data_IF_864426842223
#
_entry.id   IF_864426842223
#
_cell.length_a   1.000
_cell.length_b   1.000
_cell.length_c   1.000
_cell.angle_alpha   90.00
_cell.angle_beta   90.00
_cell.angle_gamma   90.00
#
_symmetry.space_group_name_H-M   'P 1'
#
loop_
_entity.id
_entity.type
_entity.pdbx_description
1 polymer ?
#
# COMPACT_ATOMS: atom_id res chain seq x y z
N UNK A 1 -39.43 -47.73 1.70
CA UNK A 1 -38.39 -46.53 2.06
C UNK A 1 -38.41 -46.34 3.65
N UNK A 2 -37.37 -46.55 3.77
CA UNK A 2 -36.83 -46.43 5.86
C UNK A 2 -36.11 -45.18 5.67
N UNK A 3 -36.71 -44.57 6.65
CA UNK A 3 -36.74 -42.86 6.99
C UNK A 3 -35.80 -43.26 8.19
N UNK A 4 -34.47 -43.19 8.14
CA UNK A 4 -33.39 -43.09 8.82
C UNK A 4 -33.62 -42.00 10.00
N UNK A 5 -34.09 -42.65 11.09
CA UNK A 5 -34.22 -41.57 12.12
C UNK A 5 -32.93 -41.30 12.83
N UNK A 6 -32.31 -40.09 12.84
CA UNK A 6 -30.79 -39.55 13.41
C UNK A 6 -31.16 -40.09 14.83
N UNK A 7 -29.95 -41.02 15.22
CA UNK A 7 -30.52 -41.64 16.82
C UNK A 7 -29.79 -40.46 17.65
N UNK A 8 -30.44 -40.09 19.00
CA UNK A 8 -30.25 -39.02 19.53
C UNK A 8 -29.17 -39.10 20.72
N UNK A 9 -28.19 -40.43 20.10
CA UNK A 9 -27.37 -40.48 20.96
C UNK A 9 -26.20 -40.10 20.72
N UNK A 10 -25.98 -39.72 19.67
CA UNK A 10 -25.10 -38.98 18.71
C UNK A 10 -24.41 -37.85 18.69
N UNK A 11 -24.93 -37.06 19.55
CA UNK A 11 -24.15 -35.61 20.18
C UNK A 11 -22.64 -35.70 20.71
N UNK A 12 -21.80 -35.01 19.66
CA UNK A 12 -20.65 -34.60 20.19
C UNK A 12 -20.67 -34.26 21.78
N UNK A 13 -19.40 -35.36 22.48
CA UNK A 13 -19.10 -34.61 23.92
C UNK A 13 -19.05 -33.39 24.14
N UNK A 14 -19.36 -32.45 24.78
CA UNK A 14 -18.75 -31.27 25.02
C UNK A 14 -17.19 -31.42 26.05
N UNK A 15 -16.37 -31.17 25.46
CA UNK A 15 -14.41 -30.82 26.19
C UNK A 15 -14.59 -30.18 27.16
N UNK A 16 -14.94 -29.34 26.83
CA UNK A 16 -14.41 -27.21 27.06
C UNK A 16 -15.64 -26.78 27.06
N UNK A 17 -15.34 -25.72 28.08
CA UNK A 17 -16.77 -24.47 27.76
C UNK A 17 -15.54 -23.27 28.48
N UNK A 18 -16.20 -22.45 27.62
CA UNK A 18 -15.07 -20.53 28.15
C UNK A 18 -16.03 -19.83 28.19
N UNK A 19 -15.57 -18.73 29.22
CA UNK A 19 -16.62 -17.79 29.41
C UNK A 19 -15.95 -16.36 28.34
N UNK A 20 -17.03 -16.22 27.77
CA UNK A 20 -16.52 -15.26 26.81
C UNK A 20 -17.28 -13.81 27.07
N UNK A 21 -15.90 -12.65 27.30
CA UNK A 21 -15.88 -11.33 27.84
C UNK A 21 -16.12 -10.13 27.12
N UNK A 22 -16.97 -9.97 26.44
CA UNK A 22 -17.39 -8.63 25.41
C UNK A 22 -16.78 -7.66 26.37
N UNK A 23 -16.07 -6.93 25.98
CA UNK A 23 -15.54 -5.32 26.15
C UNK A 23 -16.28 -4.52 25.37
N UNK A 24 -16.93 -3.47 26.37
CA UNK A 24 -17.30 -2.18 25.46
C UNK A 24 -16.46 -0.95 24.95
N UNK A 25 -15.77 -1.36 23.39
CA UNK A 25 -14.66 -0.83 22.91
C UNK A 25 -14.95 0.38 23.06
N UNK A 26 -14.42 1.43 23.75
CA UNK A 26 -14.29 2.90 23.39
C UNK A 26 -13.44 3.62 21.96
N UNK A 27 -12.32 2.10 21.71
CA UNK A 27 -11.38 2.47 20.82
C UNK A 27 -11.51 1.77 19.88
N UNK A 28 -11.34 2.77 18.28
CA UNK A 28 -11.48 2.68 16.69
C UNK A 28 -9.98 1.38 17.02
N UNK A 29 -10.49 0.44 16.73
CA UNK A 29 -9.66 -0.71 15.89
C UNK A 29 -9.51 -1.15 14.73
N UNK A 30 -8.33 -1.16 14.09
CA UNK A 30 -8.01 -1.15 12.88
C UNK A 30 -7.80 -2.58 12.32
N UNK A 31 -7.86 -3.37 11.65
CA UNK A 31 -7.48 -4.79 10.99
C UNK A 31 -6.64 -4.22 9.62
N UNK A 32 -5.42 -4.67 9.57
CA UNK A 32 -4.93 -4.16 8.37
C UNK A 32 -4.96 -5.73 7.58
N UNK A 33 -5.29 -6.27 6.59
CA UNK A 33 -5.08 -7.38 5.81
C UNK A 33 -3.87 -7.27 4.80
N UNK A 34 -3.02 -8.33 4.39
CA UNK A 34 -1.98 -7.95 3.26
C UNK A 34 -2.24 -9.44 2.45
N UNK A 35 -3.17 -9.48 1.71
CA UNK A 35 -3.59 -10.62 0.36
C UNK A 35 -2.11 -11.14 0.21
N UNK A 36 -1.33 -9.78 -0.64
CA UNK A 36 -0.36 -10.33 -1.35
C UNK A 36 1.49 -10.66 -0.40
N UNK A 37 1.20 -10.70 0.77
CA UNK A 37 1.85 -11.14 1.71
C UNK A 37 1.61 -12.59 2.04
N UNK A 38 2.30 -13.59 2.60
CA UNK A 38 2.65 -15.00 3.34
C UNK A 38 2.76 -14.48 4.80
N UNK A 39 1.64 -15.35 5.31
CA UNK A 39 1.44 -15.67 6.66
C UNK A 39 3.44 -15.64 7.39
N UNK A 40 4.11 -16.73 6.42
CA UNK A 40 5.52 -16.56 7.25
C UNK A 40 6.55 -15.53 6.85
N UNK A 41 6.03 -14.67 6.29
CA UNK A 41 7.27 -13.11 6.05
C UNK A 41 6.26 -11.72 6.58
N UNK A 42 5.75 -11.98 8.15
CA UNK A 42 4.92 -10.64 8.57
C UNK A 42 5.82 -9.52 8.37
N UNK A 43 4.79 -8.32 8.76
CA UNK A 43 5.81 -7.05 8.92
C UNK A 43 6.29 -7.00 10.44
N UNK A 44 6.51 -7.58 11.14
CA UNK A 44 7.09 -7.85 12.36
C UNK A 44 8.43 -8.07 12.49
N UNK A 45 9.45 -7.83 11.90
CA UNK A 45 10.65 -8.13 12.15
C UNK A 45 11.42 -6.88 12.20
N UNK A 46 12.48 -6.70 12.95
CA UNK A 46 13.47 -5.54 13.02
C UNK A 46 13.52 -4.35 12.11
N UNK A 47 13.49 -4.83 10.88
CA UNK A 47 13.57 -3.88 9.61
C UNK A 47 12.15 -3.24 8.79
N UNK A 48 11.29 -4.18 9.05
CA UNK A 48 10.01 -4.34 8.35
C UNK A 48 8.68 -4.01 9.13
N UNK A 49 9.14 -2.92 10.41
CA UNK A 49 7.44 -2.52 10.94
C UNK A 49 6.96 -1.72 10.67
N UNK A 50 5.78 -1.02 10.56
CA UNK A 50 5.27 0.03 10.28
C UNK A 50 5.98 1.15 10.83
N UNK A 51 6.38 2.71 9.75
CA UNK A 51 6.83 3.35 10.73
C UNK A 51 5.27 4.41 10.52
N UNK A 52 4.55 4.41 9.99
CA UNK A 52 3.53 5.64 10.03
C UNK A 52 2.09 5.16 9.33
N UNK A 53 1.50 5.58 9.96
CA UNK A 53 -0.19 5.63 9.28
C UNK A 53 -0.88 6.92 9.03
N UNK A 54 -1.41 6.78 7.64
CA UNK A 54 -2.21 7.70 7.21
C UNK A 54 -3.44 7.62 6.75
N UNK A 55 -4.71 7.78 7.29
CA UNK A 55 -6.21 7.78 7.16
C UNK A 55 -6.76 8.78 6.93
N UNK A 56 -7.95 8.49 6.02
CA UNK A 56 -8.75 9.34 5.29
C UNK A 56 -10.05 9.00 6.03
N UNK A 57 -10.40 9.90 6.96
CA UNK A 57 -11.86 9.21 7.67
C UNK A 57 -13.21 9.06 6.98
N UNK A 58 -13.31 10.06 6.01
CA UNK A 58 -13.93 9.65 5.06
C UNK A 58 -14.55 9.38 3.79
N UNK A 59 -13.38 8.86 3.72
CA UNK A 59 -12.79 8.08 2.19
C UNK A 59 -12.88 6.77 2.71
N UNK A 60 -12.42 6.17 4.02
CA UNK A 60 -11.88 4.70 4.47
C UNK A 60 -10.66 4.36 3.59
N UNK A 61 -9.71 5.63 3.07
CA UNK A 61 -8.48 5.39 2.18
C UNK A 61 -7.47 5.25 3.44
N UNK A 62 -7.01 3.94 3.19
CA UNK A 62 -5.12 4.42 4.45
C UNK A 62 -4.16 4.04 3.87
N UNK A 63 -3.09 4.15 4.34
CA UNK A 63 -1.71 4.19 3.71
C UNK A 63 -0.90 3.47 4.83
N UNK A 64 -0.28 2.80 4.98
CA UNK A 64 1.29 2.47 5.75
C UNK A 64 2.22 2.56 5.05
N UNK A 65 3.25 3.23 5.94
CA UNK A 65 4.19 3.38 5.09
C UNK A 65 5.31 2.05 6.27
N UNK A 66 5.84 1.26 5.26
CA UNK A 66 7.12 0.29 5.73
C UNK A 66 8.27 0.65 5.22
N UNK A 67 9.41 0.62 6.15
CA UNK A 67 11.20 0.43 5.75
C UNK A 67 11.11 -0.65 5.11
N UNK A 68 12.37 -0.45 3.90
CA UNK A 68 12.52 -1.60 3.25
C UNK A 68 14.46 -1.87 3.54
N UNK A 69 14.68 -3.31 3.68
CA UNK A 69 15.83 -3.51 3.38
C UNK A 69 16.50 -3.51 2.26
N UNK A 70 17.65 -2.29 2.73
CA UNK A 70 18.74 -2.18 1.66
C UNK A 70 19.84 -2.95 1.65
N UNK A 71 19.90 -3.72 2.55
CA UNK A 71 20.97 -4.59 2.48
C UNK A 71 21.08 -5.89 2.00
N UNK A 72 19.94 -6.58 1.60
CA UNK A 72 19.66 -7.42 0.54
C UNK A 72 18.53 -7.40 -0.45
N UNK A 73 18.57 -8.27 -1.33
CA UNK A 73 17.76 -7.90 -2.66
C UNK A 73 17.64 -6.60 -2.97
N UNK A 74 18.33 -5.13 -2.78
CA UNK A 74 17.99 -3.94 -3.57
C UNK A 74 19.12 -3.84 -4.47
N UNK A 75 18.18 -2.95 -5.24
CA UNK A 75 18.82 -2.65 -6.21
C UNK A 75 19.37 -0.24 -6.06
N UNK A 76 19.96 -0.49 -5.54
CA UNK A 76 20.63 0.99 -5.14
C UNK A 76 20.23 1.99 -6.48
N UNK A 77 20.87 1.94 -7.64
CA UNK A 77 20.39 2.98 -8.95
C UNK A 77 19.13 3.11 -9.30
N UNK A 78 18.11 2.05 -8.83
CA UNK A 78 16.90 2.35 -9.03
C UNK A 78 16.31 2.89 -7.98
N UNK A 79 16.68 2.48 -6.48
CA UNK A 79 16.55 2.99 -5.32
C UNK A 79 16.84 4.49 -5.68
N UNK A 80 17.90 4.96 -5.78
CA UNK A 80 18.02 6.31 -6.38
C UNK A 80 17.19 7.43 -7.25
N UNK A 81 17.07 6.72 -8.06
CA UNK A 81 16.27 6.94 -9.29
C UNK A 81 14.66 7.28 -8.98
N UNK A 82 13.95 6.48 -8.03
CA UNK A 82 12.91 6.45 -7.10
C UNK A 82 13.25 7.70 -5.96
N UNK A 83 14.12 7.44 -5.12
CA UNK A 83 14.13 8.29 -3.90
C UNK A 83 14.28 9.40 -4.44
N UNK A 84 15.09 9.92 -5.76
CA UNK A 84 15.18 11.44 -5.94
C UNK A 84 14.12 11.96 -6.74
N UNK A 85 13.23 10.81 -7.79
CA UNK A 85 12.01 11.88 -8.12
C UNK A 85 10.87 11.93 -7.30
N UNK A 86 10.93 11.29 -6.03
CA UNK A 86 10.07 11.45 -4.69
C UNK A 86 10.35 12.95 -4.04
N UNK A 87 11.34 12.74 -4.04
CA UNK A 87 11.91 14.19 -3.15
C UNK A 87 11.22 15.14 -3.81
N UNK A 88 11.85 15.34 -5.38
CA UNK A 88 11.39 16.19 -6.53
C UNK A 88 9.79 16.14 -6.68
N UNK A 89 8.70 15.32 -6.40
CA UNK A 89 8.08 15.27 -5.95
C UNK A 89 7.26 16.02 -5.08
N UNK A 90 7.52 15.83 -3.86
CA UNK A 90 6.58 16.50 -2.59
C UNK A 90 7.26 17.55 -2.60
N UNK A 91 8.74 18.55 -3.01
CA UNK A 91 9.32 19.51 -3.28
C UNK A 91 7.90 20.48 -4.14
N UNK A 92 7.42 19.84 -5.44
CA UNK A 92 6.70 20.48 -6.30
C UNK A 92 5.29 20.64 -5.89
N UNK A 93 4.68 18.97 -4.98
CA UNK A 93 3.77 19.58 -4.54
C UNK A 93 3.41 19.88 -3.09
N UNK A 94 3.91 21.12 -2.58
CA UNK A 94 3.59 22.26 -1.75
C UNK A 94 2.40 22.64 -1.91
N UNK A 95 1.17 21.79 -1.65
CA UNK A 95 -0.29 22.52 -1.83
C UNK A 95 -0.90 21.34 -1.90
N UNK A 96 -0.91 20.06 -2.42
CA UNK A 96 -1.66 18.76 -2.14
C UNK A 96 -1.41 18.09 -3.24
N UNK A 97 -0.51 16.93 -2.72
CA UNK A 97 -0.71 15.36 -2.91
C UNK A 97 0.00 14.52 -1.34
N UNK A 98 -0.09 14.11 -0.53
CA UNK A 98 0.35 13.73 0.79
C UNK A 98 0.10 11.72 -0.10
N UNK A 99 1.23 11.36 -0.92
CA UNK A 99 1.19 9.79 -1.16
C UNK A 99 2.21 9.82 -2.79
N UNK A 100 3.54 8.71 -2.23
CA UNK A 100 4.31 8.36 -3.46
C UNK A 100 4.27 8.67 -4.78
N UNK A 101 3.23 8.94 -5.26
CA UNK A 101 2.88 9.60 -6.40
C UNK A 101 1.66 10.13 -6.15
N UNK A 102 0.89 11.38 -5.96
CA UNK A 102 -0.28 11.21 -6.12
C UNK A 102 -1.69 10.90 -5.62
N UNK A 103 -1.39 9.90 -4.11
CA UNK A 103 -1.95 9.29 -3.40
C UNK A 103 -3.46 9.87 -3.36
N UNK A 104 -4.26 9.14 -3.02
CA UNK A 104 -5.66 9.16 -3.72
C UNK A 104 -6.49 9.98 -4.52
N UNK A 105 -5.91 10.17 -5.88
CA UNK A 105 -6.85 10.28 -6.83
C UNK A 105 -7.23 8.66 -7.61
N UNK A 106 -8.17 7.71 -7.20
CA UNK A 106 -8.69 6.95 -7.71
C UNK A 106 -9.95 7.00 -7.67
N UNK A 107 -10.64 7.76 -8.72
CA UNK A 107 -11.81 7.75 -9.56
C UNK A 107 -12.61 8.77 -8.74
N UNK A 108 -12.41 10.09 -9.39
CA UNK A 108 -14.19 11.06 -9.27
C UNK A 108 -14.29 11.68 -10.70
N UNK A 109 -15.01 11.20 -11.32
CA UNK A 109 -15.85 12.04 -12.29
C UNK A 109 -15.90 12.95 -13.41
N UNK A 110 -15.80 13.39 -14.96
CA UNK A 110 -16.57 13.96 -15.65
C UNK A 110 -15.62 15.16 -16.19
N UNK A 111 -16.22 14.90 -17.50
CA UNK A 111 -15.67 15.69 -18.87
C UNK A 111 -15.52 17.30 -18.18
N UNK A 112 -14.79 17.98 -18.84
CA UNK A 112 -14.78 19.43 -19.21
C UNK A 112 -14.68 20.69 -18.02
N UNK A 113 -13.66 21.48 -18.91
CA UNK A 113 -13.40 22.72 -18.09
C UNK A 113 -12.66 23.39 -17.28
N UNK A 114 -11.29 23.83 -17.96
CA UNK A 114 -11.33 24.86 -17.50
C UNK A 114 -10.46 25.56 -16.09
N UNK A 115 -9.29 25.32 -15.82
CA UNK A 115 -8.83 26.85 -14.92
C UNK A 115 -7.36 26.46 -15.64
N UNK A 116 -6.71 27.87 -16.31
CA UNK A 116 -5.27 27.92 -17.50
C UNK A 116 -4.54 28.80 -16.22
N UNK A 117 -3.57 28.51 -16.14
CA UNK A 117 -2.55 29.23 -15.24
C UNK A 117 -1.43 28.90 -15.46
N UNK A 118 -0.30 28.80 -16.36
CA UNK A 118 0.87 29.05 -16.82
C UNK A 118 2.41 28.53 -15.90
N UNK A 119 2.72 27.56 -16.84
CA UNK A 119 4.32 27.24 -16.07
C UNK A 119 4.95 26.24 -16.89
N UNK A 120 5.62 26.68 -18.29
CA UNK A 120 6.16 25.45 -19.04
C UNK A 120 6.82 24.64 -18.95
N UNK A 121 5.82 23.34 -19.52
CA UNK A 121 6.67 22.21 -19.89
C UNK A 121 5.95 21.24 -20.41
N UNK A 122 7.00 21.05 -21.40
CA UNK A 122 6.14 20.17 -23.33
C UNK A 122 5.67 18.88 -22.73
N UNK A 123 3.93 19.01 -22.92
CA UNK A 123 3.39 17.73 -22.85
C UNK A 123 3.38 17.33 -24.31
N UNK A 124 4.34 16.32 -24.20
CA UNK A 124 4.49 14.85 -25.01
C UNK A 124 3.36 14.27 -25.18
N UNK A 125 2.32 14.73 -26.43
CA UNK A 125 1.35 13.18 -26.47
C UNK A 125 2.34 11.73 -26.73
N UNK A 126 3.01 11.22 -26.07
CA UNK A 126 3.38 9.93 -26.51
C UNK A 126 2.10 8.77 -26.82
N UNK A 127 2.10 8.22 -27.77
CA UNK A 127 1.64 6.65 -28.10
C UNK A 127 2.89 6.14 -27.39
N UNK A 128 2.44 5.39 -26.10
CA UNK A 128 3.81 4.19 -26.11
C UNK A 128 4.10 3.57 -27.66
N UNK A 129 4.98 3.77 -28.20
CA UNK A 129 5.41 3.27 -29.51
C UNK A 129 6.71 2.41 -28.72
N UNK A 130 6.60 1.07 -28.48
CA UNK A 130 8.19 0.37 -28.13
C UNK A 130 9.32 1.17 -28.99
N UNK A 131 10.28 1.45 -28.71
CA UNK A 131 11.46 2.31 -28.67
C UNK A 131 12.20 0.58 -29.34
N UNK A 132 12.57 0.44 -30.87
CA UNK A 132 13.31 -0.68 -30.79
C UNK A 132 14.88 -0.07 -30.76
N UNK A 133 15.04 -0.96 -30.23
CA UNK A 133 16.05 -0.33 -29.37
C UNK A 133 17.46 -0.94 -29.87
N UNK A 134 17.84 0.39 -31.13
CA UNK A 134 18.60 0.17 -31.96
C UNK A 134 19.69 1.22 -30.86
N UNK A 135 21.41 1.12 -30.85
CA UNK A 135 22.24 1.35 -30.29
C UNK A 135 22.67 3.02 -30.37
N UNK A 136 22.08 3.37 -29.93
CA UNK A 136 21.66 5.70 -30.22
C UNK A 136 22.61 5.64 -29.60
N UNK A 137 23.76 6.63 -29.47
CA UNK A 137 24.91 6.81 -28.11
C UNK A 137 24.48 8.03 -27.70
N UNK A 138 23.67 8.56 -28.21
CA UNK A 138 22.99 9.47 -27.54
C UNK A 138 21.52 9.02 -26.50
N UNK A 139 20.94 8.21 -26.50
CA UNK A 139 20.54 7.42 -25.91
C UNK A 139 21.24 6.86 -24.26
N UNK A 140 22.32 6.33 -24.77
CA UNK A 140 23.54 6.18 -23.71
C UNK A 140 24.34 7.01 -23.03
N UNK A 141 24.24 8.35 -23.55
CA UNK A 141 24.56 9.56 -23.17
C UNK A 141 23.78 9.99 -21.92
N UNK A 142 22.28 9.98 -22.96
CA UNK A 142 21.37 10.67 -21.43
C UNK A 142 20.70 9.75 -20.43
N UNK A 143 21.06 8.21 -20.80
CA UNK A 143 21.18 7.42 -19.21
C UNK A 143 22.35 7.90 -18.54
N UNK A 144 23.59 8.18 -18.83
CA UNK A 144 24.92 8.38 -18.08
C UNK A 144 24.55 9.96 -17.08
N UNK A 145 24.06 10.75 -17.79
CA UNK A 145 23.82 12.07 -17.19
C UNK A 145 22.89 11.86 -16.37
N UNK A 146 21.98 11.15 -16.49
CA UNK A 146 20.48 10.73 -15.32
C UNK A 146 21.61 10.05 -14.24
N UNK A 147 22.07 9.23 -14.66
CA UNK A 147 23.00 7.86 -13.07
C UNK A 147 24.25 9.28 -12.75
N UNK A 148 24.40 9.96 -12.95
CA UNK A 148 25.51 10.73 -12.43
C UNK A 148 24.85 12.20 -11.12
N UNK A 149 23.30 12.50 -12.30
CA UNK A 149 22.71 13.31 -11.56
C UNK A 149 22.16 12.51 -10.18
N UNK A 150 21.37 11.51 -10.52
CA UNK A 150 21.38 10.90 -9.04
C UNK A 150 21.86 10.52 -8.52
N UNK A 151 23.60 10.21 -8.53
CA UNK A 151 23.56 9.46 -7.55
C UNK A 151 24.36 10.85 -6.72
N UNK A 152 24.60 12.23 -7.56
CA UNK A 152 24.99 13.44 -7.02
C UNK A 152 23.99 13.96 -5.78
N UNK A 153 22.30 13.74 -6.21
CA UNK A 153 21.06 13.91 -5.46
C UNK A 153 21.28 12.82 -4.01
N UNK A 154 21.73 11.44 -4.23
CA UNK A 154 22.13 11.07 -2.80
C UNK A 154 20.67 10.46 -2.51
N UNK A 155 19.54 10.07 -2.98
CA UNK A 155 18.13 9.96 -2.04
C UNK A 155 18.03 8.23 -2.28
N UNK A 156 17.95 7.87 -1.22
CA UNK A 156 17.62 6.35 -1.57
C UNK A 156 16.15 5.72 -1.39
N UNK A 157 15.31 5.72 -2.21
CA UNK A 157 14.31 5.07 -1.16
C UNK A 157 14.67 3.69 -0.66
N UNK A 158 14.44 4.06 0.93
CA UNK A 158 14.02 3.37 1.58
C UNK A 158 12.98 2.89 2.40
N UNK A 159 11.52 3.41 1.85
CA UNK A 159 10.66 3.13 2.38
C UNK A 159 9.39 2.90 1.09
N UNK A 160 8.29 1.79 1.27
CA UNK A 160 7.63 1.06 0.81
C UNK A 160 6.25 1.70 1.86
N UNK A 161 4.90 2.85 0.64
CA UNK A 161 3.53 2.96 1.46
C UNK A 161 2.77 1.63 0.57
N UNK A 162 1.91 1.19 1.48
CA UNK A 162 1.31 0.49 1.34
C UNK A 162 -0.22 0.56 0.92
N UNK A 163 -0.99 1.03 0.34
CA UNK A 163 -2.61 1.57 0.28
C UNK A 163 -3.27 0.24 0.92
N UNK A 164 -4.77 0.47 1.00
CA UNK A 164 -5.63 0.17 1.17
C UNK A 164 -7.31 0.76 1.39
N UNK A 165 -8.31 0.59 1.47
CA UNK A 165 -9.21 0.92 1.82
C UNK A 165 -10.38 0.42 2.88
N UNK A 166 -10.34 0.99 3.91
CA UNK A 166 -11.69 0.93 4.96
C UNK A 166 -12.47 0.25 4.00
N UNK A 167 -13.28 -1.16 4.25
CA UNK A 167 -14.41 -1.91 3.80
C UNK A 167 -15.38 -2.02 5.21
N UNK A 168 -16.61 -1.29 4.77
CA UNK A 168 -17.90 -1.22 5.23
C UNK A 168 -18.45 -2.22 5.47
N UNK A 169 -18.64 -2.70 6.69
CA UNK A 169 -19.28 -3.89 6.83
C UNK A 169 -20.65 -4.34 5.79
N UNK A 170 -21.05 -5.03 5.61
CA UNK A 170 -22.32 -5.14 4.51
C UNK A 170 -23.10 -6.75 5.03
N UNK A 171 -24.13 -6.73 5.29
CA UNK A 171 -24.96 -8.08 5.72
C UNK A 171 -23.97 -9.36 4.65
N UNK A 172 -23.94 -10.24 5.63
CA UNK A 172 -23.51 -11.40 5.13
C UNK A 172 -21.24 -11.64 5.30
N UNK A 173 -20.84 -10.36 5.46
CA UNK A 173 -19.55 -9.84 5.85
C UNK A 173 -19.06 -10.95 7.22
N UNK A 174 -18.18 -11.46 7.12
CA UNK A 174 -17.45 -12.23 8.58
C UNK A 174 -17.17 -11.18 9.28
N UNK A 175 -17.64 -11.62 10.21
CA UNK A 175 -17.19 -10.68 11.63
C UNK A 175 -15.84 -11.04 12.54
N UNK A 176 -15.04 -10.00 12.34
CA UNK A 176 -13.41 -10.23 13.11
C UNK A 176 -13.98 -9.84 14.34
N UNK A 177 -13.35 -10.97 15.53
CA UNK A 177 -13.72 -10.88 16.77
C UNK A 177 -11.49 -10.62 17.45
N UNK A 178 -11.86 -9.75 18.38
CA UNK A 178 -10.43 -9.74 18.73
C UNK A 178 -10.36 -10.04 19.96
N UNK A 179 -9.59 -11.06 20.34
CA UNK A 179 -10.28 -12.30 22.02
C UNK A 179 -8.37 -12.07 22.48
N UNK A 180 -8.67 -11.76 23.51
CA UNK A 180 -7.17 -11.42 24.02
C UNK A 180 -7.71 -12.62 25.26
N UNK A 181 -6.31 -13.96 25.42
CA UNK A 181 -6.88 -14.45 26.47
C UNK A 181 -5.98 -14.56 27.49
N UNK A 182 -6.46 -14.94 29.27
CA UNK A 182 -6.08 -14.71 30.25
C UNK A 182 -5.61 -16.53 30.66
N UNK A 183 -4.51 -17.11 31.60
CA UNK A 183 -4.09 -17.63 31.83
C UNK A 183 -4.90 -18.05 33.34
#
# INVERSE_FOLDING_TARGET
MSNIIPDPDTDDPIIASYDIFITDALIRRLLLQYPDRQPKDPYDGTYRVPTELRLKPKTGLVEVDIPITTQANYNDTKGLRFGNALRKSRITSEGGSHGVAGGFNATSSSGAAGAAGGGGGGAGKGRFEPIDVEEDERFAGFVRDADEEDRKAGVLMMTQTLGGRIKAAVEGDPVYMLGAFRD
#
